data_IF_295730893772
#
_entry.id   IF_295730893772
#
_cell.length_a   1.000
_cell.length_b   1.000
_cell.length_c   1.000
_cell.angle_alpha   90.00
_cell.angle_beta   90.00
_cell.angle_gamma   90.00
#
_symmetry.space_group_name_H-M   'P 1'
#
loop_
_entity.id
_entity.type
_entity.pdbx_description
1 polymer ?
#
# COMPACT_ATOMS: atom_id res chain seq x y z
N UNK A 1 -14.57 -25.10 -12.00
CA UNK A 1 -16.10 -24.62 -12.05
C UNK A 1 -15.34 -23.32 -13.03
N UNK A 2 -16.11 -23.57 -14.54
CA UNK A 2 -15.59 -22.15 -15.13
C UNK A 2 -16.49 -20.53 -14.69
N UNK A 3 -15.33 -19.89 -14.74
CA UNK A 3 -15.63 -18.65 -14.74
C UNK A 3 -17.14 -17.86 -15.66
N UNK A 4 -18.47 -17.25 -14.62
CA UNK A 4 -19.13 -16.91 -15.66
C UNK A 4 -18.45 -15.27 -15.58
N UNK A 5 -19.56 -14.57 -17.05
CA UNK A 5 -19.18 -13.42 -17.08
C UNK A 5 -20.24 -12.46 -15.95
N UNK A 6 -19.61 -11.35 -15.61
CA UNK A 6 -20.58 -10.56 -14.94
C UNK A 6 -20.93 -9.05 -14.66
N UNK A 7 -21.96 -8.42 -14.81
CA UNK A 7 -21.97 -7.05 -14.62
C UNK A 7 -21.92 -6.73 -13.38
N UNK A 8 -20.82 -6.15 -12.89
CA UNK A 8 -20.71 -5.60 -11.33
C UNK A 8 -21.25 -4.24 -10.97
N UNK A 9 -21.10 -3.43 -11.79
CA UNK A 9 -21.54 -1.49 -11.86
C UNK A 9 -21.82 -1.28 -13.08
N UNK A 10 -22.53 -0.31 -13.11
CA UNK A 10 -23.59 0.85 -13.93
C UNK A 10 -22.96 1.89 -13.64
N UNK A 11 -21.57 2.69 -13.72
CA UNK A 11 -21.05 3.44 -13.73
C UNK A 11 -21.58 4.78 -13.82
N UNK A 12 -22.41 5.25 -14.79
CA UNK A 12 -23.43 6.07 -15.10
C UNK A 12 -24.66 6.42 -13.69
N UNK A 13 -25.44 5.38 -13.27
CA UNK A 13 -25.97 4.79 -12.25
C UNK A 13 -25.06 6.00 -11.14
N UNK A 14 -24.06 5.08 -10.69
CA UNK A 14 -23.44 5.41 -9.75
C UNK A 14 -23.17 6.86 -9.42
N UNK A 15 -22.65 7.80 -9.90
CA UNK A 15 -22.03 8.61 -10.47
C UNK A 15 -24.02 9.75 -10.43
N UNK A 16 -24.80 9.80 -11.01
CA UNK A 16 -26.18 9.94 -10.94
C UNK A 16 -26.67 10.11 -9.24
N UNK A 17 -26.23 9.17 -8.81
CA UNK A 17 -26.62 9.12 -6.96
C UNK A 17 -25.35 9.46 -6.21
N UNK A 18 -24.49 9.78 -6.70
CA UNK A 18 -23.49 10.74 -6.11
C UNK A 18 -23.92 11.99 -5.51
N UNK A 19 -23.68 12.94 -4.64
CA UNK A 19 -23.15 14.00 -3.71
C UNK A 19 -22.23 14.67 -4.91
N UNK A 20 -22.63 16.15 -4.84
CA UNK A 20 -21.71 16.97 -5.73
C UNK A 20 -20.21 17.40 -4.51
N UNK A 21 -20.53 16.77 -3.13
CA UNK A 21 -19.96 17.15 -2.09
C UNK A 21 -18.86 15.64 -1.73
N UNK A 22 -19.36 14.59 -2.62
CA UNK A 22 -18.46 13.32 -2.15
C UNK A 22 -16.90 13.04 -2.32
N UNK A 23 -16.28 12.69 -1.35
CA UNK A 23 -15.00 12.41 -1.89
C UNK A 23 -14.68 11.10 -1.24
N UNK A 24 -13.80 10.41 -2.16
CA UNK A 24 -13.50 8.70 -2.20
C UNK A 24 -14.05 8.21 -3.03
N UNK A 25 -13.95 6.80 -2.60
CA UNK A 25 -14.11 5.61 -3.45
C UNK A 25 -15.78 5.76 -3.32
N UNK A 26 -16.53 5.68 -4.28
CA UNK A 26 -17.85 5.26 -5.04
C UNK A 26 -18.64 3.83 -4.95
N UNK A 27 -17.31 3.05 -5.72
CA UNK A 27 -17.29 1.96 -5.77
C UNK A 27 -15.84 1.00 -6.24
N UNK A 28 -15.63 -0.13 -5.81
CA UNK A 28 -14.67 -0.59 -5.50
C UNK A 28 -14.85 -2.52 -6.30
N UNK A 29 -13.49 -2.89 -7.14
CA UNK A 29 -13.96 -3.86 -7.49
C UNK A 29 -13.18 -5.13 -6.80
N UNK A 30 -14.47 -5.67 -6.00
CA UNK A 30 -14.08 -6.91 -4.88
C UNK A 30 -14.52 -8.47 -5.03
N UNK A 31 -14.50 -8.97 -6.25
CA UNK A 31 -15.11 -10.07 -6.57
C UNK A 31 -13.40 -11.10 -5.55
N UNK A 32 -14.28 -12.31 -5.55
CA UNK A 32 -13.32 -13.39 -4.56
C UNK A 32 -12.10 -13.72 -6.15
N UNK A 33 -11.20 -14.05 -5.89
CA UNK A 33 -10.12 -14.65 -7.00
C UNK A 33 -9.34 -13.72 -8.35
N UNK A 34 -10.07 -12.54 -8.00
CA UNK A 34 -9.74 -11.57 -9.24
C UNK A 34 -8.36 -11.38 -9.02
N UNK A 35 -7.62 -10.76 -10.08
CA UNK A 35 -6.54 -10.42 -10.81
C UNK A 35 -6.79 -8.75 -11.15
N UNK A 36 -7.69 -8.38 -10.74
CA UNK A 36 -7.46 -7.36 -11.03
C UNK A 36 -8.28 -6.27 -9.62
N UNK A 37 -7.85 -5.00 -9.82
CA UNK A 37 -7.98 -3.93 -8.59
C UNK A 37 -9.16 -2.71 -9.81
N UNK A 38 -9.97 -2.16 -9.17
CA UNK A 38 -10.60 -1.41 -9.71
C UNK A 38 -11.07 -0.34 -8.83
N UNK A 39 -11.32 0.95 -9.01
CA UNK A 39 -12.30 2.29 -8.25
C UNK A 39 -12.79 3.00 -8.75
N UNK A 40 -13.90 3.49 -8.86
CA UNK A 40 -14.38 4.66 -8.96
C UNK A 40 -14.24 5.87 -8.03
N UNK A 41 -13.70 6.47 -8.20
CA UNK A 41 -12.95 7.73 -7.41
C UNK A 41 -14.10 8.44 -7.43
N UNK A 42 -14.31 9.52 -6.95
CA UNK A 42 -15.48 10.88 -6.67
C UNK A 42 -14.08 12.20 -5.81
N UNK A 43 -14.00 13.02 -6.55
CA UNK A 43 -13.50 14.26 -5.73
C UNK A 43 -14.30 15.15 -6.37
N UNK A 44 -14.51 16.32 -4.93
CA UNK A 44 -15.36 17.40 -4.79
C UNK A 44 -14.62 18.72 -5.50
N UNK A 45 -15.41 19.77 -6.01
CA UNK A 45 -14.81 21.16 -6.64
C UNK A 45 -13.30 21.45 -6.07
N UNK A 46 -12.36 21.76 -6.38
CA UNK A 46 -10.97 22.34 -6.59
C UNK A 46 -10.66 21.31 -5.38
N UNK A 47 -10.84 19.80 -4.83
CA UNK A 47 -9.77 18.91 -4.24
C UNK A 47 -8.94 18.41 -4.90
N UNK A 48 -8.02 17.73 -3.73
CA UNK A 48 -6.68 17.80 -3.69
C UNK A 48 -6.29 16.09 -3.65
N UNK A 49 -5.52 15.27 -4.42
CA UNK A 49 -5.19 14.10 -3.95
C UNK A 49 -3.24 14.45 -4.03
N UNK A 50 -2.92 15.04 -2.80
CA UNK A 50 -1.42 15.06 -2.90
C UNK A 50 -0.38 14.38 -3.42
N UNK A 51 0.79 14.15 -3.64
CA UNK A 51 1.60 13.99 -4.37
C UNK A 51 1.95 12.11 -3.96
N UNK A 52 1.80 11.77 -4.62
CA UNK A 52 1.38 10.22 -4.76
C UNK A 52 2.62 9.75 -5.78
N UNK A 53 3.12 8.43 -4.95
CA UNK A 53 3.85 7.46 -5.99
C UNK A 53 3.39 6.07 -5.11
N UNK A 54 3.63 5.22 -6.68
CA UNK A 54 2.73 3.48 -6.40
C UNK A 54 4.48 3.05 -7.20
N UNK A 55 4.97 2.30 -5.88
CA UNK A 55 6.30 1.73 -6.54
C UNK A 55 5.89 0.50 -7.36
N UNK A 56 4.97 -0.49 -7.15
CA UNK A 56 4.67 -1.84 -7.85
C UNK A 56 4.12 -1.51 -8.94
N UNK A 57 3.06 -1.22 -8.78
CA UNK A 57 1.86 -1.30 -10.19
C UNK A 57 1.65 -0.06 -11.09
N UNK A 58 1.90 -0.24 -12.05
CA UNK A 58 1.03 0.94 -13.28
C UNK A 58 -0.60 0.81 -12.92
N UNK A 59 -0.93 1.94 -12.82
CA UNK A 59 -2.78 2.09 -13.25
C UNK A 59 -2.94 3.11 -14.55
N UNK A 60 -3.99 2.55 -15.17
CA UNK A 60 -4.83 3.07 -16.00
C UNK A 60 -5.90 4.31 -15.13
N UNK A 61 -6.12 5.75 -15.51
CA UNK A 61 -6.99 6.22 -14.92
C UNK A 61 -7.94 6.21 -15.99
N UNK A 62 -9.21 6.34 -16.25
CA UNK A 62 -10.22 6.94 -16.99
C UNK A 62 -11.07 7.99 -16.30
N UNK A 63 -11.10 9.09 -16.81
CA UNK A 63 -12.25 10.10 -17.00
C UNK A 63 -13.41 9.91 -16.98
N UNK A 64 -14.43 10.05 -15.89
CA UNK A 64 -16.04 9.80 -16.62
C UNK A 64 -17.36 10.73 -16.27
N UNK A 65 -16.56 12.09 -15.60
CA UNK A 65 -16.99 13.03 -15.20
C UNK A 65 -16.29 14.35 -14.42
N UNK A 66 -16.53 15.18 -14.91
CA UNK A 66 -15.84 16.26 -13.94
C UNK A 66 -14.32 16.70 -14.90
N UNK A 67 -13.83 17.44 -14.58
CA UNK A 67 -12.22 17.72 -15.02
C UNK A 67 -11.02 17.82 -14.14
N UNK A 68 -9.76 18.81 -14.77
CA UNK A 68 -9.27 18.66 -13.58
C UNK A 68 -7.59 18.01 -13.96
N UNK A 69 -6.44 18.05 -13.32
CA UNK A 69 -5.33 17.80 -13.97
C UNK A 69 -4.36 16.86 -12.77
N UNK A 70 -3.62 16.34 -13.68
CA UNK A 70 -2.14 15.44 -13.12
C UNK A 70 -1.18 16.28 -13.36
N UNK A 71 -0.33 16.98 -12.06
CA UNK A 71 0.43 17.34 -12.46
C UNK A 71 1.53 16.28 -11.54
N UNK A 72 2.29 16.37 -13.05
CA UNK A 72 4.30 15.55 -12.74
C UNK A 72 5.08 15.44 -11.62
N UNK A 73 5.48 15.39 -10.60
CA UNK A 73 6.82 15.29 -9.72
C UNK A 73 8.03 15.70 -10.61
N UNK A 74 8.39 15.23 -11.73
CA UNK A 74 9.44 15.65 -12.61
C UNK A 74 9.31 16.73 -13.34
N UNK A 75 8.75 17.99 -12.99
CA UNK A 75 8.68 19.24 -13.45
C UNK A 75 8.18 19.43 -14.75
N UNK A 76 7.48 18.20 -15.58
CA UNK A 76 6.93 18.51 -16.27
C UNK A 76 5.39 18.62 -16.58
N UNK A 77 4.97 19.28 -17.99
CA UNK A 77 3.69 20.10 -17.86
C UNK A 77 2.80 19.42 -17.36
N UNK A 78 1.85 19.81 -16.76
CA UNK A 78 0.69 19.30 -16.28
C UNK A 78 -0.24 19.13 -17.65
N UNK A 79 -0.90 17.48 -17.11
CA UNK A 79 -1.78 16.77 -17.91
C UNK A 79 -3.23 17.08 -17.31
N UNK A 80 -3.81 17.95 -18.63
CA UNK A 80 -5.47 18.20 -18.48
C UNK A 80 -6.29 16.61 -18.54
N UNK A 81 -7.16 16.58 -17.53
CA UNK A 81 -8.38 15.83 -16.91
C UNK A 81 -9.54 16.04 -17.76
N UNK A 82 -10.38 15.64 -18.73
CA UNK A 82 -11.50 15.64 -19.07
C UNK A 82 -12.65 14.12 -19.36
N UNK A 83 -13.64 14.50 -19.30
CA UNK A 83 -14.71 12.86 -20.20
C UNK A 83 -14.04 12.06 -20.96
N UNK A 84 -13.50 10.86 -20.97
CA UNK A 84 -13.01 10.29 -21.81
C UNK A 84 -11.31 10.53 -22.00
N UNK A 85 -11.08 11.08 -21.45
CA UNK A 85 -9.49 10.79 -20.95
C UNK A 85 -9.23 9.68 -20.37
N UNK A 86 -8.19 8.97 -21.21
CA UNK A 86 -7.51 7.62 -20.60
C UNK A 86 -5.78 8.14 -20.12
N UNK A 87 -5.56 8.28 -18.82
CA UNK A 87 -4.02 8.32 -18.98
C UNK A 87 -3.49 7.44 -18.12
N UNK A 88 -2.57 6.66 -18.61
CA UNK A 88 -1.22 6.10 -18.35
C UNK A 88 -0.70 6.32 -16.95
N UNK A 89 -0.56 5.78 -16.05
CA UNK A 89 0.04 6.08 -14.67
C UNK A 89 1.47 5.43 -14.33
N UNK A 90 2.59 5.70 -15.11
CA UNK A 90 3.52 4.13 -14.70
C UNK A 90 4.16 4.13 -13.23
N UNK A 91 4.13 2.96 -12.91
CA UNK A 91 4.74 3.04 -11.33
C UNK A 91 6.06 3.40 -11.46
N UNK A 92 6.28 3.97 -10.57
CA UNK A 92 7.41 5.12 -9.67
C UNK A 92 7.45 6.47 -10.26
N UNK A 93 6.07 6.91 -10.88
CA UNK A 93 6.22 8.11 -11.26
C UNK A 93 5.39 8.98 -9.95
N UNK A 94 5.78 10.08 -9.58
CA UNK A 94 5.27 10.81 -8.50
C UNK A 94 4.33 11.99 -9.18
N UNK A 95 3.49 12.15 -8.63
CA UNK A 95 2.16 13.45 -9.64
C UNK A 95 1.14 13.74 -8.54
N UNK A 96 0.19 14.75 -8.36
CA UNK A 96 -0.75 14.92 -7.47
C UNK A 96 -2.38 14.57 -8.80
N UNK A 97 -3.00 14.96 -8.14
CA UNK A 97 -4.08 15.00 -9.17
C UNK A 97 -5.43 16.55 -8.31
N UNK A 98 -5.20 17.20 -8.71
CA UNK A 98 -6.84 18.24 -8.84
C UNK A 98 -7.58 18.01 -9.63
N UNK A 99 -8.66 18.03 -8.68
CA UNK A 99 -9.99 18.46 -9.41
C UNK A 99 -10.23 19.76 -9.86
N UNK A 100 -10.91 19.92 -10.97
CA UNK A 100 -11.37 21.13 -11.41
C UNK A 100 -12.87 21.79 -10.84
N UNK A 101 -12.97 22.98 -11.12
CA UNK A 101 -14.38 23.79 -10.66
C UNK A 101 -15.64 22.96 -10.65
N UNK A 102 -15.66 21.72 -11.67
CA UNK A 102 -17.04 20.86 -11.54
C UNK A 102 -16.80 19.53 -10.69
N UNK A 103 -15.95 19.58 -9.84
CA UNK A 103 -15.22 18.33 -9.40
C UNK A 103 -14.71 17.15 -10.28
N UNK A 104 -13.93 16.01 -9.92
CA UNK A 104 -13.41 14.98 -11.08
C UNK A 104 -14.23 13.58 -10.72
N UNK A 105 -14.78 12.58 -11.26
CA UNK A 105 -14.96 11.41 -10.97
C UNK A 105 -13.88 10.68 -11.85
N UNK A 106 -13.39 9.75 -12.08
CA UNK A 106 -12.25 8.87 -12.42
C UNK A 106 -12.73 7.51 -12.15
N UNK A 107 -12.48 6.42 -13.08
CA UNK A 107 -12.24 4.65 -12.86
C UNK A 107 -10.89 4.63 -12.62
N UNK A 108 -9.97 4.23 -11.73
CA UNK A 108 -8.78 3.50 -11.88
C UNK A 108 -8.47 2.16 -12.10
N UNK A 109 -7.76 1.84 -12.71
CA UNK A 109 -7.95 -0.12 -13.19
C UNK A 109 -6.21 -0.11 -12.95
N UNK A 110 -5.72 -1.53 -12.17
CA UNK A 110 -4.48 -1.75 -12.32
C UNK A 110 -4.76 -3.87 -12.02
N UNK A 111 -3.42 -4.13 -11.86
CA UNK A 111 -3.44 -5.38 -11.63
C UNK A 111 -3.86 -5.31 -9.86
N UNK A 112 -4.12 -6.57 -9.66
CA UNK A 112 -4.51 -6.56 -7.96
C UNK A 112 -3.35 -6.44 -7.50
N UNK A 113 -2.81 -5.99 -6.33
CA UNK A 113 -1.66 -5.49 -5.61
C UNK A 113 -1.23 -7.32 -5.34
N UNK A 114 -0.28 -8.07 -5.13
CA UNK A 114 0.10 -9.01 -4.31
C UNK A 114 -0.07 -8.97 -3.64
N UNK A 115 -0.70 -9.83 -2.28
CA UNK A 115 -0.80 -9.33 -0.81
C UNK A 115 0.67 -9.11 -0.16
N UNK A 116 0.55 -8.46 0.86
CA UNK A 116 1.24 -8.12 1.73
C UNK A 116 2.39 -9.33 2.12
N UNK A 117 3.48 -9.48 0.90
CA UNK A 117 4.44 -10.54 1.63
C UNK A 117 4.87 -10.28 2.24
N UNK A 118 4.42 -10.28 3.95
CA UNK A 118 5.39 -10.09 4.78
C UNK A 118 6.80 -10.90 4.54
N UNK A 119 7.79 -10.28 3.87
CA UNK A 119 8.81 -10.88 3.98
C UNK A 119 9.77 -10.99 5.87
N UNK A 120 9.57 -12.45 5.77
CA UNK A 120 9.86 -12.74 7.47
C UNK A 120 11.07 -12.10 7.57
N UNK A 121 11.18 -11.11 8.47
CA UNK A 121 12.54 -10.62 8.57
C UNK A 121 12.87 -11.45 9.50
N UNK A 122 13.67 -12.21 8.32
CA UNK A 122 15.22 -13.29 8.50
C UNK A 122 15.92 -11.87 9.19
N UNK A 123 16.20 -11.76 10.42
CA UNK A 123 17.39 -11.22 11.24
C UNK A 123 18.16 -12.25 10.38
N UNK A 124 19.04 -11.62 9.64
CA UNK A 124 20.54 -11.46 9.24
C UNK A 124 20.97 -11.63 10.55
N UNK A 125 21.06 -13.35 11.55
CA UNK A 125 22.08 -13.71 11.39
C UNK A 125 23.47 -14.04 10.65
N UNK A 126 23.88 -13.01 10.10
CA UNK A 126 25.58 -13.37 9.44
C UNK A 126 26.08 -14.42 10.55
N UNK A 127 26.44 -15.51 10.19
CA UNK A 127 26.85 -16.13 11.18
C UNK A 127 28.55 -15.55 11.56
N UNK A 128 28.60 -16.24 12.68
CA UNK A 128 30.38 -16.02 13.47
C UNK A 128 30.01 -16.35 14.68
N UNK A 129 30.41 -17.37 15.07
CA UNK A 129 30.62 -18.06 17.22
C UNK A 129 32.11 -16.92 16.94
N UNK A 130 31.37 -15.65 17.95
CA UNK A 130 32.55 -15.12 18.86
C UNK A 130 32.42 -15.78 20.08
N UNK A 131 33.77 -16.14 20.56
CA UNK A 131 33.84 -16.77 21.99
C UNK A 131 33.13 -16.20 23.46
N UNK A 132 32.58 -15.27 23.03
CA UNK A 132 32.08 -14.20 24.15
C UNK A 132 30.48 -13.93 24.82
N UNK A 133 30.09 -15.39 24.38
CA UNK A 133 28.79 -16.23 24.71
C UNK A 133 28.66 -16.80 26.09
N UNK A 134 29.56 -17.23 26.59
CA UNK A 134 30.13 -18.13 27.64
C UNK A 134 29.55 -17.34 29.38
N UNK A 135 30.10 -15.90 29.10
CA UNK A 135 29.17 -15.02 30.35
C UNK A 135 27.79 -15.62 30.38
N UNK A 136 27.55 -15.95 29.53
CA UNK A 136 25.45 -16.30 29.28
C UNK A 136 25.46 -17.53 29.51
N UNK A 137 25.86 -18.63 30.25
CA UNK A 137 25.29 -20.17 29.79
C UNK A 137 25.84 -20.28 31.44
N UNK A 138 24.56 -20.31 32.23
CA UNK A 138 24.73 -20.78 33.53
C UNK A 138 25.78 -21.88 33.93
N UNK A 139 26.86 -21.95 34.55
CA UNK A 139 27.75 -23.01 35.29
C UNK A 139 27.27 -24.48 35.76
N UNK A 140 25.77 -24.08 36.25
CA UNK A 140 25.23 -25.39 36.87
C UNK A 140 24.46 -26.15 36.16
N UNK A 141 23.71 -25.75 35.19
CA UNK A 141 22.71 -26.33 34.41
C UNK A 141 22.89 -25.89 33.05
N UNK A 142 23.87 -25.34 32.42
CA UNK A 142 24.08 -25.08 31.30
C UNK A 142 23.35 -24.11 30.56
N UNK A 143 21.87 -23.97 31.21
CA UNK A 143 21.36 -22.56 30.04
C UNK A 143 21.49 -21.31 30.02
N UNK A 144 21.33 -21.22 28.77
CA UNK A 144 21.70 -19.87 28.19
C UNK A 144 20.61 -18.53 28.74
N UNK A 145 21.00 -17.37 29.08
CA UNK A 145 20.30 -16.38 29.73
C UNK A 145 20.17 -15.63 28.21
N UNK A 146 18.58 -15.12 28.50
CA UNK A 146 18.24 -14.16 27.12
C UNK A 146 18.51 -12.80 27.63
N UNK A 147 18.90 -12.77 28.85
CA UNK A 147 19.80 -10.92 29.18
C UNK A 147 21.53 -10.94 28.99
N UNK A 148 21.44 -9.52 28.51
CA UNK A 148 23.28 -9.38 27.89
C UNK A 148 23.41 -9.70 29.37
N UNK A 149 23.36 -9.56 30.64
CA UNK A 149 23.97 -9.59 31.89
C UNK A 149 23.50 -10.22 33.08
N UNK A 150 23.23 -11.05 33.31
CA UNK A 150 22.07 -12.07 34.03
C UNK A 150 23.40 -12.02 35.14
N UNK A 151 23.05 -11.51 36.43
CA UNK A 151 23.47 -12.02 37.99
C UNK A 151 22.88 -13.33 38.05
N UNK A 152 21.45 -13.53 37.75
CA UNK A 152 21.36 -15.18 38.78
C UNK A 152 20.78 -16.04 37.28
N UNK A 153 20.43 -17.09 37.33
CA UNK A 153 19.85 -18.32 36.48
C UNK A 153 18.10 -18.16 36.83
N UNK A 154 17.43 -17.68 35.85
CA UNK A 154 15.69 -18.34 35.72
C UNK A 154 15.29 -19.39 36.21
N UNK A 155 15.98 -20.01 35.64
CA UNK A 155 15.80 -22.19 36.14
C UNK A 155 16.25 -22.01 37.12
N UNK A 156 17.63 -22.30 37.59
CA UNK A 156 18.17 -22.80 38.96
C UNK A 156 18.35 -22.26 40.28
N UNK A 157 18.51 -20.65 40.45
CA UNK A 157 18.81 -19.86 40.88
C UNK A 157 20.06 -19.26 40.60
N UNK A 158 21.42 -20.27 40.43
CA UNK A 158 22.78 -19.68 40.75
C UNK A 158 22.87 -18.34 40.35
N UNK A 159 24.33 -18.26 40.53
CA UNK A 159 24.71 -16.96 40.02
C UNK A 159 25.39 -16.72 39.13
N UNK A 160 25.55 -15.88 37.96
CA UNK A 160 26.73 -16.05 37.31
C UNK A 160 27.95 -15.39 37.67
N UNK A 161 28.73 -15.87 36.88
CA UNK A 161 30.35 -15.30 37.22
C UNK A 161 30.28 -13.57 36.63
N UNK A 162 30.64 -13.01 37.97
CA UNK A 162 31.31 -11.51 37.86
C UNK A 162 32.40 -11.19 36.69
N UNK A 163 31.74 -10.21 36.15
CA UNK A 163 32.99 -9.65 34.74
C UNK A 163 34.08 -9.42 35.88
#
# INVERSE_FOLDING_TARGET
MNATPEVLAVLDDLLAAASPDDRGALWQLDQQGRELDANLVRLPPGAEVGEHQEDVLDVLLVVLAGGGRIVPGDGSAPLTLAPSTVTWLPRTSRRSVTAGPDGLAYLTVHRRRPGLTLKPTVYAQEGGEAPCALDRVCPECGRMSPESAPVFCSACGERFPGR
#
